data_IF_988826979052
#
_entry.id   IF_988826979052
#
_cell.length_a   1.000
_cell.length_b   1.000
_cell.length_c   1.000
_cell.angle_alpha   90.00
_cell.angle_beta   90.00
_cell.angle_gamma   90.00
#
_symmetry.space_group_name_H-M   'P 1'
#
loop_
_entity.id
_entity.type
_entity.pdbx_description
1 polymer ?
#
# COMPACT_ATOMS: atom_id res chain seq x y z
N UNK A 1 -13.07 -48.26 40.01
CA UNK A 1 -13.50 -49.48 39.72
C UNK A 1 -15.03 -49.26 39.76
N UNK A 2 -15.45 -49.81 38.30
CA UNK A 2 -16.93 -50.29 38.67
C UNK A 2 -18.29 -49.01 39.23
N UNK A 3 -19.10 -49.39 37.31
CA UNK A 3 -20.33 -48.75 37.53
C UNK A 3 -21.58 -50.36 38.13
N UNK A 4 -22.27 -50.04 38.38
CA UNK A 4 -23.11 -50.83 38.00
C UNK A 4 -24.63 -49.81 37.84
N UNK A 5 -25.54 -50.36 36.59
CA UNK A 5 -26.79 -50.07 36.40
C UNK A 5 -28.12 -50.84 37.24
N UNK A 6 -29.28 -50.10 37.38
CA UNK A 6 -30.31 -50.68 36.54
C UNK A 6 -31.67 -50.86 37.26
N UNK A 7 -32.80 -50.83 36.37
CA UNK A 7 -34.44 -51.15 36.62
C UNK A 7 -35.29 -50.08 37.04
N UNK A 8 -36.25 -49.43 36.08
CA UNK A 8 -37.73 -49.67 36.05
C UNK A 8 -38.64 -50.38 37.16
N UNK A 9 -39.79 -50.25 37.48
CA UNK A 9 -40.83 -50.48 36.65
C UNK A 9 -42.13 -49.95 36.80
N UNK A 10 -43.34 -50.07 35.26
CA UNK A 10 -44.17 -49.54 35.05
C UNK A 10 -45.64 -49.72 36.10
N UNK A 11 -46.45 -49.54 35.96
CA UNK A 11 -48.12 -50.04 36.27
C UNK A 11 -48.87 -49.00 35.27
N UNK A 12 -49.80 -49.97 34.51
CA UNK A 12 -50.92 -49.68 33.67
C UNK A 12 -52.14 -49.16 35.01
N UNK A 13 -53.24 -48.56 33.88
CA UNK A 13 -54.52 -48.64 33.57
C UNK A 13 -55.17 -48.04 33.05
N UNK A 14 -56.56 -48.31 31.97
CA UNK A 14 -57.31 -47.95 31.41
C UNK A 14 -58.28 -47.08 32.08
N UNK A 15 -58.89 -46.09 31.12
CA UNK A 15 -60.58 -46.25 30.67
C UNK A 15 -61.07 -44.92 30.13
N UNK A 16 -61.47 -45.36 28.88
CA UNK A 16 -62.04 -44.99 27.74
C UNK A 16 -63.22 -43.43 27.95
N UNK A 17 -63.81 -42.89 27.10
CA UNK A 17 -63.70 -42.47 25.48
C UNK A 17 -64.44 -41.09 25.77
N UNK A 18 -64.21 -40.30 24.99
CA UNK A 18 -65.07 -39.36 24.00
C UNK A 18 -64.73 -38.58 23.10
N UNK A 19 -65.83 -38.77 21.69
CA UNK A 19 -65.92 -38.18 20.75
C UNK A 19 -65.24 -37.16 20.11
N UNK A 20 -64.50 -37.50 18.92
CA UNK A 20 -63.80 -36.07 17.92
C UNK A 20 -64.52 -35.39 17.02
N UNK A 21 -65.20 -34.35 16.59
CA UNK A 21 -64.98 -33.88 15.67
C UNK A 21 -63.87 -33.83 14.49
N UNK A 22 -63.96 -34.02 13.51
CA UNK A 22 -62.75 -34.13 12.43
C UNK A 22 -62.29 -32.67 11.91
N UNK A 23 -61.82 -31.50 12.20
CA UNK A 23 -60.79 -30.72 11.14
C UNK A 23 -59.67 -31.57 10.61
N UNK A 24 -59.68 -30.91 9.37
CA UNK A 24 -59.28 -31.07 8.10
C UNK A 24 -58.00 -30.08 8.67
N UNK A 25 -57.16 -30.85 8.42
CA UNK A 25 -55.48 -29.61 8.51
C UNK A 25 -55.39 -29.79 6.94
N UNK A 26 -55.22 -28.15 6.46
CA UNK A 26 -54.54 -27.59 5.75
C UNK A 26 -53.35 -27.30 6.32
N UNK A 27 -52.29 -28.28 5.25
CA UNK A 27 -50.70 -27.80 5.85
C UNK A 27 -50.29 -26.66 4.94
N UNK A 28 -50.19 -25.48 5.71
CA UNK A 28 -49.88 -24.60 5.26
C UNK A 28 -47.99 -24.77 4.75
N UNK A 29 -47.79 -25.18 3.57
CA UNK A 29 -46.32 -24.97 3.48
C UNK A 29 -46.15 -23.53 3.21
N UNK A 30 -45.00 -23.09 4.55
CA UNK A 30 -44.77 -21.96 4.62
C UNK A 30 -43.30 -21.52 3.31
N UNK A 31 -43.68 -21.20 2.09
CA UNK A 31 -42.71 -21.22 0.91
C UNK A 31 -42.05 -19.42 1.58
N UNK A 32 -40.77 -19.58 2.17
CA UNK A 32 -40.59 -18.47 2.60
C UNK A 32 -39.44 -17.94 1.26
N UNK A 33 -40.06 -17.58 0.00
CA UNK A 33 -39.22 -16.12 -0.75
C UNK A 33 -38.00 -15.62 0.20
N UNK A 34 -37.11 -16.57 0.47
CA UNK A 34 -35.93 -15.47 0.84
C UNK A 34 -35.59 -14.47 -0.62
N UNK A 35 -35.69 -13.40 -0.77
CA UNK A 35 -35.44 -12.50 -2.02
C UNK A 35 -34.01 -12.29 -1.64
N UNK A 36 -33.15 -13.59 -2.28
CA UNK A 36 -31.62 -13.48 -3.19
C UNK A 36 -31.60 -12.60 -3.81
N UNK A 37 -31.92 -10.97 -3.85
CA UNK A 37 -31.41 -10.47 -5.24
C UNK A 37 -29.44 -11.00 -5.50
N UNK A 38 -29.34 -11.96 -5.78
CA UNK A 38 -28.19 -12.26 -6.22
C UNK A 38 -27.89 -11.25 -7.07
N UNK A 39 -26.96 -9.87 -6.82
CA UNK A 39 -26.94 -8.95 -7.97
C UNK A 39 -25.84 -9.87 -8.66
N UNK A 40 -26.10 -10.27 -9.96
CA UNK A 40 -24.99 -11.01 -10.93
C UNK A 40 -24.10 -10.14 -11.14
N UNK A 41 -22.61 -10.16 -10.51
CA UNK A 41 -21.72 -9.73 -10.67
C UNK A 41 -21.09 -9.39 -12.23
N UNK A 42 -21.42 -8.49 -12.16
CA UNK A 42 -21.03 -8.24 -14.01
C UNK A 42 -19.20 -9.18 -14.19
N UNK A 43 -19.27 -10.01 -15.21
CA UNK A 43 -18.02 -10.57 -15.51
C UNK A 43 -17.26 -9.75 -15.92
N UNK A 44 -15.77 -9.90 -15.10
CA UNK A 44 -15.05 -9.49 -15.95
C UNK A 44 -14.60 -9.07 -17.24
N UNK A 45 -14.31 -7.99 -17.91
CA UNK A 45 -14.03 -8.01 -19.64
C UNK A 45 -13.04 -9.30 -19.81
N UNK A 46 -12.57 -9.75 -20.98
CA UNK A 46 -11.58 -10.15 -21.73
C UNK A 46 -10.14 -9.75 -21.55
N UNK A 47 -9.01 -10.03 -21.01
CA UNK A 47 -7.89 -9.33 -20.74
C UNK A 47 -7.40 -8.88 -22.07
N UNK A 48 -6.65 -8.04 -22.01
CA UNK A 48 -6.40 -7.65 -23.19
C UNK A 48 -4.59 -7.56 -23.14
N UNK A 49 -4.21 -7.53 -21.67
CA UNK A 49 -2.62 -7.76 -21.49
C UNK A 49 -2.38 -8.99 -20.68
N UNK A 50 -1.38 -9.17 -20.79
CA UNK A 50 -0.45 -10.77 -20.46
C UNK A 50 -0.34 -10.28 -18.69
N UNK A 51 -0.16 -9.37 -18.40
CA UNK A 51 -0.10 -8.88 -17.07
C UNK A 51 -1.38 -8.56 -16.28
N UNK A 52 -2.71 -8.40 -16.85
CA UNK A 52 -3.87 -7.87 -16.62
C UNK A 52 -4.55 -9.17 -15.55
N UNK A 53 -4.36 -8.31 -14.49
CA UNK A 53 -5.02 -9.51 -13.07
C UNK A 53 -6.84 -9.05 -13.54
N UNK A 54 -7.66 -9.31 -12.32
CA UNK A 54 -9.20 -9.30 -12.47
C UNK A 54 -9.47 -7.21 -12.27
N UNK A 55 -10.73 -7.31 -12.90
CA UNK A 55 -10.69 -5.91 -12.56
C UNK A 55 -11.34 -5.49 -11.43
N UNK A 56 -11.87 -6.62 -10.74
CA UNK A 56 -12.93 -5.94 -9.18
C UNK A 56 -12.25 -7.31 -8.30
N UNK A 57 -12.08 -6.61 -6.88
CA UNK A 57 -11.51 -7.40 -6.10
C UNK A 57 -12.42 -8.00 -4.83
N UNK A 58 -13.31 -8.43 -4.22
CA UNK A 58 -13.86 -8.75 -3.51
C UNK A 58 -13.20 -8.90 -2.13
N UNK A 59 -13.69 -7.44 -0.85
CA UNK A 59 -12.62 -7.39 0.05
C UNK A 59 -12.90 -8.68 0.87
N UNK A 60 -11.33 -9.18 1.36
CA UNK A 60 -11.41 -10.20 2.43
C UNK A 60 -10.76 -9.39 3.84
N UNK A 61 -11.14 -10.35 4.70
CA UNK A 61 -10.30 -9.96 6.31
C UNK A 61 -8.95 -10.25 5.96
N UNK A 62 -7.62 -9.36 6.30
CA UNK A 62 -6.28 -9.42 6.32
C UNK A 62 -5.74 -10.24 7.20
N UNK A 63 -4.15 -10.78 7.19
CA UNK A 63 -3.72 -11.68 8.31
C UNK A 63 -2.29 -11.26 8.07
N UNK A 64 -1.92 -11.36 9.55
CA UNK A 64 -0.41 -10.72 9.70
C UNK A 64 0.58 -11.47 8.90
N UNK A 65 0.47 -12.31 7.64
CA UNK A 65 1.27 -12.64 6.97
C UNK A 65 2.09 -11.88 6.04
N UNK A 66 1.89 -10.76 5.85
CA UNK A 66 1.89 -9.74 4.40
C UNK A 66 1.59 -10.65 3.27
N UNK A 67 0.14 -11.20 3.19
CA UNK A 67 0.57 -11.89 1.79
C UNK A 67 -0.03 -10.94 0.44
N UNK A 68 -0.19 -11.39 -0.81
CA UNK A 68 -0.52 -10.81 -1.97
C UNK A 68 -1.70 -10.40 -1.91
N UNK A 69 -2.63 -11.13 -1.87
CA UNK A 69 -4.08 -11.36 -1.12
C UNK A 69 -4.57 -10.32 -1.18
N UNK A 70 -3.79 -10.04 0.85
CA UNK A 70 -4.12 -8.87 1.37
C UNK A 70 -3.44 -7.36 0.95
N UNK A 71 -2.38 -7.61 0.55
CA UNK A 71 -2.28 -6.24 -0.05
C UNK A 71 -3.21 -5.92 -1.06
N UNK A 72 -3.68 -6.77 -2.50
CA UNK A 72 -4.88 -7.18 -2.99
C UNK A 72 -5.99 -6.21 -2.34
N UNK A 73 -6.38 -6.97 -1.24
CA UNK A 73 -7.38 -5.83 -0.95
C UNK A 73 -7.58 -4.60 -0.35
N UNK A 74 -6.28 -4.11 0.55
CA UNK A 74 -5.86 -2.48 -0.03
C UNK A 74 -5.66 -1.79 -0.68
N UNK A 75 -4.95 -2.49 -1.65
CA UNK A 75 -4.81 -1.42 -2.98
C UNK A 75 -5.91 -1.58 -3.77
N UNK A 76 -6.96 -2.52 -3.94
CA UNK A 76 -8.40 -2.30 -5.02
C UNK A 76 -8.98 -1.07 -4.16
N UNK A 77 -8.82 -0.99 -2.76
CA UNK A 77 -9.82 -0.27 -2.34
C UNK A 77 -9.27 1.23 -2.25
N UNK A 78 -7.89 1.92 -1.81
CA UNK A 78 -7.00 2.76 -1.96
C UNK A 78 -7.30 2.87 -3.45
N UNK A 79 -7.25 2.33 -4.78
CA UNK A 79 -6.95 2.65 -5.74
C UNK A 79 -8.54 2.34 -6.50
N UNK A 80 -9.40 2.41 -5.97
CA UNK A 80 -11.04 2.61 -6.46
C UNK A 80 -11.42 3.66 -7.39
N UNK A 81 -11.90 3.72 -8.31
CA UNK A 81 -12.62 4.69 -8.86
C UNK A 81 -13.20 5.98 -8.27
N UNK A 82 -14.35 5.38 -7.23
CA UNK A 82 -15.06 6.18 -6.01
C UNK A 82 -13.86 7.16 -5.23
N UNK A 83 -12.50 6.84 -5.23
CA UNK A 83 -11.23 7.60 -4.52
C UNK A 83 -10.99 8.90 -5.39
N UNK A 84 -11.36 8.67 -6.90
CA UNK A 84 -11.61 9.90 -7.50
C UNK A 84 -9.60 10.04 -7.72
N UNK A 85 -8.82 9.47 -7.73
CA UNK A 85 -7.08 9.24 -7.94
C UNK A 85 -6.67 10.48 -6.70
N UNK A 86 -7.25 10.20 -5.57
CA UNK A 86 -6.36 10.93 -4.01
C UNK A 86 -5.47 11.86 -4.61
N UNK A 87 -6.31 12.82 -5.35
CA UNK A 87 -5.10 13.96 -5.53
C UNK A 87 -5.67 14.94 -4.02
N UNK A 88 -4.16 15.39 -3.07
CA UNK A 88 -4.35 15.93 -1.83
C UNK A 88 -5.70 17.20 -1.92
N UNK A 89 -5.84 16.79 -0.47
CA UNK A 89 -7.05 18.05 -0.45
C UNK A 89 -8.61 18.09 -1.21
N UNK A 90 -8.75 16.56 -1.59
CA UNK A 90 -9.98 16.11 -1.97
C UNK A 90 -11.09 15.35 -1.46
N UNK A 91 -11.71 15.20 -1.92
CA UNK A 91 -12.79 14.19 -0.91
C UNK A 91 -12.00 12.41 -1.29
N UNK A 92 -11.65 12.34 -2.32
CA UNK A 92 -11.02 11.07 -2.53
C UNK A 92 -9.88 10.64 -1.34
N UNK A 93 -8.98 11.89 -1.20
CA UNK A 93 -7.53 11.89 -0.61
C UNK A 93 -7.86 11.52 1.42
N UNK A 94 -9.59 12.48 1.13
CA UNK A 94 -9.97 12.53 2.69
C UNK A 94 -10.45 11.51 3.47
N UNK A 95 -11.07 9.97 2.30
CA UNK A 95 -11.49 8.84 1.89
C UNK A 95 -10.20 7.97 2.31
N UNK A 96 -9.54 8.28 1.82
CA UNK A 96 -7.82 7.51 1.64
C UNK A 96 -7.53 7.62 3.29
N UNK A 97 -7.36 8.79 3.89
CA UNK A 97 -6.58 8.94 5.06
C UNK A 97 -7.85 8.38 6.12
N UNK A 98 -9.08 8.51 5.42
CA UNK A 98 -10.26 8.19 6.92
C UNK A 98 -10.23 6.49 6.82
N UNK A 99 -9.59 5.50 5.59
CA UNK A 99 -9.08 3.95 5.30
C UNK A 99 -8.08 3.38 6.17
N UNK A 100 -7.16 4.68 5.76
CA UNK A 100 -5.50 4.36 6.80
C UNK A 100 -6.36 4.08 7.85
N UNK A 101 -6.82 5.47 8.85
CA UNK A 101 -6.94 5.67 10.01
C UNK A 101 -7.80 4.30 10.36
N UNK A 102 -8.94 4.02 10.12
CA UNK A 102 -9.74 3.10 10.19
C UNK A 102 -8.86 1.40 10.33
N UNK A 103 -7.90 1.19 9.99
CA UNK A 103 -7.35 -0.03 9.59
C UNK A 103 -6.46 0.17 11.16
N UNK A 104 -5.53 1.44 11.20
CA UNK A 104 -4.57 1.46 12.33
C UNK A 104 -5.41 1.65 13.39
N UNK A 105 -7.08 1.70 13.60
CA UNK A 105 -7.66 1.94 14.91
C UNK A 105 -8.33 0.13 14.97
N UNK A 106 -8.49 -0.38 14.44
CA UNK A 106 -9.05 -2.19 13.82
C UNK A 106 -7.67 -2.66 14.70
N UNK A 107 -6.33 -2.22 14.03
CA UNK A 107 -5.28 -2.38 14.71
C UNK A 107 -4.40 -2.39 16.28
N UNK A 108 -5.76 -1.80 16.61
CA UNK A 108 -5.62 -0.99 18.44
C UNK A 108 -4.14 -0.11 18.53
N UNK A 109 -3.42 0.03 17.41
CA UNK A 109 -2.36 1.26 16.94
C UNK A 109 -2.91 2.67 17.77
N UNK A 110 -1.97 3.44 18.86
CA UNK A 110 -2.13 4.07 19.70
C UNK A 110 -1.98 5.71 18.45
N UNK A 111 -3.22 6.57 18.45
CA UNK A 111 -3.08 7.66 17.58
C UNK A 111 -1.43 8.36 18.09
N UNK A 112 -1.13 8.78 17.32
CA UNK A 112 0.11 9.88 16.86
C UNK A 112 -0.25 11.62 15.76
N UNK A 113 -1.09 11.50 15.84
CA UNK A 113 -1.86 12.79 15.43
C UNK A 113 -1.77 14.09 16.21
N UNK A 114 -2.71 14.83 15.56
CA UNK A 114 -2.78 16.26 16.92
C UNK A 114 -4.13 15.81 17.51
N UNK A 115 -4.43 17.22 18.29
CA UNK A 115 -5.29 16.55 19.20
C UNK A 115 -5.82 15.51 20.10
N UNK A 116 -4.48 14.33 19.64
CA UNK A 116 -4.82 12.82 20.37
C UNK A 116 -5.12 12.46 19.53
N UNK A 117 -5.41 12.57 18.07
CA UNK A 117 -6.22 11.52 17.06
C UNK A 117 -4.95 11.53 16.26
N UNK A 118 -5.55 10.55 14.93
CA UNK A 118 -4.43 9.93 13.94
C UNK A 118 -4.12 10.85 12.79
N UNK A 119 -4.90 12.11 13.30
CA UNK A 119 -4.70 13.04 11.75
C UNK A 119 -3.68 14.11 12.33
N UNK A 120 -2.84 14.62 11.26
CA UNK A 120 -2.02 15.84 11.76
C UNK A 120 -2.66 16.71 10.12
N UNK A 121 -3.21 17.45 10.37
CA UNK A 121 -3.96 18.64 9.20
C UNK A 121 -2.61 19.62 8.32
N UNK A 122 -2.59 19.22 6.96
CA UNK A 122 -1.67 19.48 6.43
C UNK A 122 -1.96 20.69 5.37
N UNK A 123 -0.92 22.00 5.51
CA UNK A 123 -1.63 22.97 4.97
C UNK A 123 -1.31 22.33 3.34
N UNK A 124 -2.32 22.60 2.00
CA UNK A 124 -2.47 22.59 0.79
C UNK A 124 -3.03 23.72 -0.11
N UNK A 125 -2.40 24.06 -0.98
CA UNK A 125 -2.86 25.07 -1.74
C UNK A 125 -4.09 24.28 -2.44
N UNK A 126 -5.50 25.19 -1.84
CA UNK A 126 -6.59 24.66 -2.96
C UNK A 126 -7.55 23.17 -2.86
N UNK A 127 -6.93 22.94 -1.56
CA UNK A 127 -7.37 22.00 -0.46
C UNK A 127 -8.99 22.41 -0.36
N UNK A 128 -10.10 21.76 -0.66
CA UNK A 128 -11.42 21.72 -0.16
C UNK A 128 -11.12 21.76 1.31
N UNK A 129 -12.15 23.26 2.06
CA UNK A 129 -12.30 23.21 3.14
C UNK A 129 -13.12 21.95 3.81
N UNK A 130 -13.85 21.27 3.01
CA UNK A 130 -14.57 20.20 4.05
C UNK A 130 -13.95 18.73 3.94
N UNK A 131 -12.33 18.48 2.89
CA UNK A 131 -11.60 17.64 2.82
C UNK A 131 -10.03 17.84 3.21
N UNK A 132 -9.61 18.12 4.24
CA UNK A 132 -8.57 18.62 4.22
C UNK A 132 -7.40 17.76 4.08
N UNK A 133 -6.17 17.41 3.46
CA UNK A 133 -5.32 17.12 3.36
C UNK A 133 -4.85 16.77 4.76
N UNK A 134 -4.36 15.37 4.98
CA UNK A 134 -3.93 15.04 6.32
C UNK A 134 -2.75 13.67 6.15
N UNK A 135 -1.58 14.24 6.68
CA UNK A 135 -0.86 13.28 7.15
C UNK A 135 -1.50 11.95 8.13
N UNK A 136 -1.50 10.54 8.46
CA UNK A 136 -2.35 9.75 9.31
C UNK A 136 -1.60 8.92 10.11
N UNK A 137 -1.15 8.93 11.49
CA UNK A 137 0.05 8.89 12.03
C UNK A 137 -0.53 7.89 12.86
N UNK A 138 0.33 6.81 13.41
CA UNK A 138 -0.20 5.79 14.33
C UNK A 138 1.35 5.19 15.17
N UNK A 139 1.53 4.56 16.51
CA UNK A 139 2.72 4.31 17.39
C UNK A 139 2.08 2.89 17.72
N UNK A 140 2.75 1.98 17.92
CA UNK A 140 2.82 0.61 18.13
C UNK A 140 4.07 1.14 19.44
N UNK A 141 3.23 0.66 20.71
CA UNK A 141 4.47 0.80 21.56
C UNK A 141 5.60 0.20 21.99
N UNK A 142 6.68 -0.19 22.14
CA UNK A 142 7.84 -0.78 22.35
C UNK A 142 7.49 -1.34 23.70
N UNK A 143 8.57 -2.34 23.91
CA UNK A 143 8.44 -3.83 24.72
C UNK A 143 9.27 -3.06 25.83
N UNK A 144 10.23 -2.34 26.27
CA UNK A 144 11.39 -2.27 26.56
C UNK A 144 11.48 -0.72 27.06
N UNK A 145 11.24 -0.39 28.66
CA UNK A 145 10.75 0.67 29.45
C UNK A 145 11.79 1.36 28.96
N UNK A 146 13.02 1.21 28.71
CA UNK A 146 14.21 2.28 28.58
C UNK A 146 14.45 2.88 27.07
N UNK A 147 13.77 2.17 25.89
CA UNK A 147 14.14 2.39 24.66
C UNK A 147 12.84 2.54 23.55
N UNK A 148 11.53 2.37 24.41
CA UNK A 148 9.53 2.89 23.83
C UNK A 148 10.12 4.39 23.67
N UNK A 149 11.14 4.95 24.32
CA UNK A 149 10.75 6.47 23.96
C UNK A 149 11.31 6.80 22.95
N UNK A 150 12.28 5.57 22.23
CA UNK A 150 12.92 5.70 20.77
C UNK A 150 12.02 4.88 19.59
N UNK A 151 12.24 5.71 18.80
CA UNK A 151 10.89 5.46 17.24
C UNK A 151 12.21 4.91 16.34
N UNK A 152 11.38 3.87 15.76
CA UNK A 152 11.76 3.73 14.29
C UNK A 152 10.44 3.43 13.57
N UNK A 153 10.54 4.86 11.84
CA UNK A 153 9.56 4.74 11.45
C UNK A 153 9.13 3.98 10.13
N UNK A 154 8.09 3.90 9.88
CA UNK A 154 7.76 3.23 8.68
C UNK A 154 6.73 3.99 7.80
N UNK A 155 6.79 4.44 6.24
CA UNK A 155 5.81 5.43 5.92
C UNK A 155 5.99 5.12 4.25
N UNK A 156 4.97 6.07 3.86
CA UNK A 156 4.45 5.77 2.83
C UNK A 156 3.67 7.04 2.61
N UNK A 157 2.85 7.33 1.20
CA UNK A 157 1.93 8.51 0.63
C UNK A 157 0.95 7.80 -0.11
N UNK A 158 -0.02 8.70 0.93
CA UNK A 158 -1.45 8.48 0.69
C UNK A 158 -2.17 9.14 -0.48
N UNK A 159 -2.10 10.10 -1.41
CA UNK A 159 -2.10 11.16 -2.05
C UNK A 159 -1.83 10.11 -3.86
N UNK A 160 -2.36 10.72 -4.79
CA UNK A 160 -2.20 10.88 -5.99
C UNK A 160 -2.09 11.97 -6.70
N UNK A 161 -2.33 11.81 -8.03
CA UNK A 161 -2.67 13.06 -9.13
C UNK A 161 -3.93 13.32 -9.01
N UNK A 162 -4.90 12.59 -8.82
CA UNK A 162 -6.70 12.85 -8.78
C UNK A 162 -7.05 12.45 -10.08
N UNK A 163 -7.85 13.91 -10.99
CA UNK A 163 -8.45 13.64 -12.24
C UNK A 163 -7.71 13.95 -13.67
N UNK A 164 -7.43 13.31 -14.64
CA UNK A 164 -6.72 13.92 -15.58
C UNK A 164 -7.47 15.06 -16.15
N UNK A 165 -7.09 16.30 -16.47
CA UNK A 165 -7.24 17.29 -17.01
C UNK A 165 -8.41 17.21 -18.74
N UNK A 166 -9.39 17.30 -18.95
CA UNK A 166 -9.70 17.15 -20.21
C UNK A 166 -10.53 16.14 -20.25
N UNK A 167 -10.01 15.76 -21.87
CA UNK A 167 -11.26 14.29 -22.13
C UNK A 167 -10.82 13.41 -21.74
N UNK A 168 -11.68 12.35 -21.81
CA UNK A 168 -11.30 10.84 -21.02
C UNK A 168 -10.63 10.30 -22.10
N UNK A 169 -8.97 9.46 -21.49
CA UNK A 169 -8.25 8.92 -22.04
C UNK A 169 -8.87 7.47 -22.27
N UNK A 170 -8.02 6.83 -23.54
CA UNK A 170 -8.68 5.40 -24.21
C UNK A 170 -7.43 4.80 -23.59
N UNK A 171 -7.99 3.54 -22.53
CA UNK A 171 -6.95 3.20 -21.56
C UNK A 171 -5.87 2.52 -22.34
N UNK A 172 -6.93 1.89 -23.36
CA UNK A 172 -6.12 0.22 -23.56
C UNK A 172 -5.33 1.36 -25.09
N UNK A 173 -5.57 2.12 -25.58
CA UNK A 173 -4.82 2.92 -26.36
C UNK A 173 -3.89 3.65 -25.77
N UNK A 174 -3.54 4.14 -24.48
CA UNK A 174 -3.08 4.67 -23.87
C UNK A 174 -1.77 3.71 -23.44
N UNK A 175 -2.53 2.75 -22.78
CA UNK A 175 -0.97 1.47 -22.44
C UNK A 175 -0.23 1.13 -23.75
N UNK A 176 -0.68 1.05 -24.83
CA UNK A 176 -0.34 0.47 -25.92
C UNK A 176 1.08 1.53 -26.47
N UNK A 177 0.26 3.05 -26.33
CA UNK A 177 1.40 4.49 -26.44
C UNK A 177 2.18 4.09 -25.70
N UNK A 178 2.04 3.90 -24.27
CA UNK A 178 3.73 4.18 -23.51
C UNK A 178 4.61 3.19 -23.88
N UNK A 179 3.94 1.69 -23.95
CA UNK A 179 4.78 0.87 -24.37
C UNK A 179 5.77 1.18 -25.34
N UNK A 180 5.42 1.64 -26.32
CA UNK A 180 6.42 1.98 -27.68
C UNK A 180 7.05 3.09 -26.86
N UNK A 181 6.24 4.56 -26.57
CA UNK A 181 6.77 5.96 -26.11
C UNK A 181 7.53 6.38 -25.07
N UNK A 182 6.73 6.06 -23.79
CA UNK A 182 6.92 5.87 -22.44
C UNK A 182 6.91 4.76 -21.72
N UNK A 183 8.10 4.16 -22.04
CA UNK A 183 8.66 2.66 -21.22
C UNK A 183 8.65 3.06 -19.67
N UNK A 184 8.86 4.63 -19.01
CA UNK A 184 9.12 4.87 -17.71
C UNK A 184 7.89 6.03 -17.20
N UNK A 185 7.07 5.93 -17.96
CA UNK A 185 5.30 6.80 -18.05
C UNK A 185 5.59 8.56 -17.89
N UNK A 186 5.32 9.01 -17.23
CA UNK A 186 5.59 10.59 -17.39
C UNK A 186 6.79 10.86 -17.53
N UNK A 187 7.86 10.33 -16.82
CA UNK A 187 9.27 10.48 -16.56
C UNK A 187 9.76 10.76 -18.28
N UNK A 188 9.23 9.98 -19.29
CA UNK A 188 9.49 9.85 -20.69
C UNK A 188 8.91 11.28 -21.26
N UNK A 189 9.76 12.04 -22.27
CA UNK A 189 9.00 13.09 -22.85
C UNK A 189 9.29 12.49 -24.35
N UNK A 190 8.34 11.98 -25.34
CA UNK A 190 8.66 11.13 -25.97
C UNK A 190 8.36 12.59 -27.23
N UNK A 191 9.14 12.46 -28.58
CA UNK A 191 8.40 13.35 -29.96
C UNK A 191 7.24 12.55 -30.39
N UNK A 192 7.42 12.52 -31.75
CA UNK A 192 6.55 11.82 -32.88
C UNK A 192 6.42 10.82 -32.81
N UNK A 193 6.54 9.38 -32.86
CA UNK A 193 6.34 8.22 -33.23
C UNK A 193 6.90 8.35 -34.73
N UNK A 194 7.79 7.03 -35.08
CA UNK A 194 8.12 7.07 -36.54
C UNK A 194 7.13 6.26 -36.99
N UNK A 195 7.43 6.49 -38.46
CA UNK A 195 6.18 4.93 -38.90
C UNK A 195 6.04 3.91 -38.53
N UNK A 196 7.56 3.32 -38.02
CA UNK A 196 7.70 1.44 -37.41
C UNK A 196 6.92 1.72 -35.86
N UNK A 197 7.40 2.98 -35.31
CA UNK A 197 6.56 3.21 -34.10
C UNK A 197 5.15 3.26 -33.91
N UNK A 198 4.73 4.15 -34.65
CA UNK A 198 3.44 4.27 -35.28
C UNK A 198 2.70 2.94 -35.61
N UNK A 199 3.26 2.13 -36.64
CA UNK A 199 2.42 1.04 -36.84
C UNK A 199 2.80 -0.75 -35.97
N UNK A 200 3.56 0.22 -34.80
CA UNK A 200 3.30 -1.31 -33.73
C UNK A 200 2.31 -0.87 -32.86
N UNK A 201 2.35 0.66 -32.71
CA UNK A 201 0.93 1.50 -31.90
C UNK A 201 -0.34 1.07 -32.17
N UNK A 202 -0.72 1.17 -33.64
CA UNK A 202 -1.70 1.10 -34.09
C UNK A 202 -2.32 -0.71 -33.91
N UNK A 203 -1.33 -1.32 -34.52
CA UNK A 203 -1.07 -3.07 -34.05
C UNK A 203 -2.03 -3.49 -32.75
N UNK A 204 -1.12 -2.95 -31.89
CA UNK A 204 -1.79 -2.94 -30.26
C UNK A 204 -2.81 -2.61 -30.15
N UNK A 205 -3.51 -1.82 -30.75
CA UNK A 205 -4.32 -0.77 -30.41
C UNK A 205 -6.04 -1.49 -31.06
N UNK A 206 -5.65 -2.08 -32.16
CA UNK A 206 -6.67 -2.98 -33.29
C UNK A 206 -6.86 -4.26 -32.27
N UNK A 207 -4.94 -4.73 -32.12
CA UNK A 207 -5.25 -6.04 -31.43
C UNK A 207 -6.01 -6.22 -29.47
N UNK A 208 -6.32 -4.72 -29.19
CA UNK A 208 -6.89 -4.51 -28.20
C UNK A 208 -8.69 -4.52 -28.59
N UNK A 209 -8.28 -3.64 -29.43
CA UNK A 209 -10.15 -3.40 -30.33
C UNK A 209 -11.30 -4.78 -30.98
N UNK A 210 -10.16 -5.80 -30.82
CA UNK A 210 -10.67 -7.22 -31.03
C UNK A 210 -11.23 -7.24 -30.27
N UNK A 211 -10.53 -7.41 -28.96
CA UNK A 211 -11.37 -8.52 -27.46
C UNK A 211 -12.34 -7.73 -26.79
N UNK A 212 -11.99 -5.92 -26.62
CA UNK A 212 -12.96 -5.32 -25.94
C UNK A 212 -13.29 -3.92 -27.09
N UNK A 213 -14.33 -3.11 -26.61
CA UNK A 213 -14.43 -1.69 -26.68
C UNK A 213 -13.62 -0.34 -25.98
N UNK A 214 -13.23 0.84 -26.61
CA UNK A 214 -12.78 1.88 -25.69
C UNK A 214 -12.97 1.97 -24.49
N UNK A 215 -11.98 2.28 -23.64
CA UNK A 215 -12.14 2.13 -21.73
C UNK A 215 -12.01 3.61 -21.63
N UNK A 216 -12.71 4.54 -22.07
CA UNK A 216 -12.15 6.03 -21.76
C UNK A 216 -12.23 6.10 -20.50
N UNK A 217 -11.23 6.75 -19.85
CA UNK A 217 -11.22 7.07 -18.18
C UNK A 217 -10.30 8.37 -18.04
N UNK A 218 -10.97 9.52 -16.81
CA UNK A 218 -10.72 10.20 -16.37
C UNK A 218 -9.43 9.99 -14.96
N UNK A 219 -9.53 8.99 -14.31
CA UNK A 219 -9.33 8.84 -13.20
C UNK A 219 -7.54 8.36 -13.11
N UNK A 220 -6.51 9.07 -12.59
CA UNK A 220 -5.45 8.63 -12.23
C UNK A 220 -5.38 7.43 -10.63
N UNK A 221 -6.05 6.32 -11.12
CA UNK A 221 -6.38 5.30 -9.63
C UNK A 221 -4.91 5.37 -9.09
N UNK A 222 -3.90 5.68 -9.43
CA UNK A 222 -2.43 5.16 -8.23
C UNK A 222 -2.06 4.15 -7.67
N UNK A 223 -2.61 3.17 -8.08
CA UNK A 223 -2.45 1.87 -8.14
C UNK A 223 -1.11 1.33 -7.01
N UNK A 224 0.28 1.34 -8.14
CA UNK A 224 1.36 1.62 -8.24
C UNK A 224 1.79 2.81 -7.46
N UNK A 225 1.52 4.21 -7.27
CA UNK A 225 2.14 5.02 -6.79
C UNK A 225 0.64 5.89 -6.25
N UNK A 226 0.66 5.75 -5.06
CA UNK A 226 1.33 5.21 -3.77
C UNK A 226 0.45 4.10 -3.17
N UNK A 227 -0.59 3.66 -3.98
CA UNK A 227 -1.87 2.63 -2.93
C UNK A 227 -0.76 1.47 -2.52
N UNK A 228 -0.10 1.28 -3.30
CA UNK A 228 0.86 -0.38 -3.22
C UNK A 228 2.05 0.39 -1.69
N UNK A 229 2.47 1.31 -2.14
CA UNK A 229 3.36 1.60 -0.47
C UNK A 229 2.56 1.71 0.49
N UNK A 230 1.55 2.52 0.88
CA UNK A 230 0.52 2.76 1.85
C UNK A 230 -0.15 0.82 1.88
N UNK A 231 -0.58 0.01 0.97
CA UNK A 231 -1.22 -1.14 1.25
C UNK A 231 -0.11 -1.73 2.04
N UNK A 232 1.61 -1.66 1.59
CA UNK A 232 2.53 -2.46 2.41
C UNK A 232 3.01 -1.63 3.85
N UNK A 233 2.25 -0.58 3.90
CA UNK A 233 2.46 -0.01 5.17
C UNK A 233 1.47 -0.55 6.36
N UNK A 234 -0.03 -0.67 5.82
CA UNK A 234 -0.72 -1.30 6.41
C UNK A 234 -0.67 -2.91 6.74
N UNK A 235 -0.36 -3.47 6.06
CA UNK A 235 0.46 -5.14 6.04
C UNK A 235 1.52 -5.48 7.17
N UNK A 236 2.43 -3.90 6.70
CA UNK A 236 3.57 -4.34 8.23
C UNK A 236 2.72 -4.10 9.26
N UNK A 237 2.34 -2.74 9.31
CA UNK A 237 1.46 -2.49 11.04
C UNK A 237 0.79 -3.86 11.55
N UNK A 238 -0.03 -4.52 10.92
CA UNK A 238 -0.87 -5.79 10.98
C UNK A 238 0.01 -6.42 11.51
N UNK A 239 1.48 -6.96 10.95
CA UNK A 239 2.64 -7.72 11.56
C UNK A 239 3.26 -7.52 12.48
N UNK A 240 3.62 -6.23 12.76
CA UNK A 240 3.66 -5.59 14.23
C UNK A 240 2.90 -5.90 15.08
N UNK A 241 1.04 -5.75 14.74
CA UNK A 241 0.14 -5.34 16.17
C UNK A 241 -0.15 -6.76 16.05
N UNK A 242 -0.04 -8.22 15.87
CA UNK A 242 0.13 -9.47 15.97
C UNK A 242 0.83 -10.13 16.51
N UNK A 243 2.56 -9.01 16.47
CA UNK A 243 3.56 -9.96 16.53
C UNK A 243 4.21 -9.69 17.95
N UNK A 244 4.97 -9.98 18.57
CA UNK A 244 5.86 -9.36 19.87
C UNK A 244 6.47 -8.33 19.51
N UNK A 245 5.85 -7.24 20.45
CA UNK A 245 6.48 -5.93 20.68
C UNK A 245 7.65 -5.87 20.98
N UNK A 246 8.24 -4.64 19.69
CA UNK A 246 10.00 -4.63 18.94
C UNK A 246 10.39 -3.85 20.84
N UNK A 247 11.49 -4.03 20.71
CA UNK A 247 12.21 -2.86 21.98
C UNK A 247 11.57 -1.53 22.18
N UNK A 248 12.20 -0.89 21.08
CA UNK A 248 11.57 0.21 20.41
C UNK A 248 10.40 0.48 20.14
N UNK A 249 9.40 2.04 20.19
CA UNK A 249 8.15 2.26 19.54
C UNK A 249 8.72 2.24 17.92
N UNK A 250 7.43 1.80 17.51
CA UNK A 250 7.18 2.41 15.94
C UNK A 250 6.20 3.00 15.15
N UNK A 251 7.06 3.99 14.94
CA UNK A 251 5.62 4.91 14.22
C UNK A 251 5.29 4.50 12.64
N UNK A 252 4.02 4.46 12.53
CA UNK A 252 3.36 4.31 11.29
C UNK A 252 2.82 5.49 10.46
N UNK A 253 3.32 5.88 9.34
CA UNK A 253 2.89 7.42 8.81
C UNK A 253 2.33 7.11 7.80
N UNK A 254 0.97 7.55 7.41
CA UNK A 254 0.76 7.77 5.55
C UNK A 254 0.94 9.21 5.48
N UNK A 255 1.51 9.92 4.77
CA UNK A 255 2.44 10.95 3.96
C UNK A 255 1.01 11.88 3.15
N UNK A 256 0.59 13.14 3.41
CA UNK A 256 -0.77 13.35 2.08
C UNK A 256 0.76 14.40 1.60
N UNK A 257 0.49 14.61 0.69
CA UNK A 257 0.95 16.00 -0.30
C UNK A 257 1.99 15.54 -0.71
N UNK A 258 2.68 14.33 -1.05
CA UNK A 258 3.82 13.80 -1.73
C UNK A 258 3.99 14.35 -3.17
N UNK A 259 2.91 13.71 -4.20
CA UNK A 259 2.61 14.86 -5.17
C UNK A 259 2.90 16.09 -5.60
N UNK A 260 2.04 16.83 -4.72
CA UNK A 260 2.21 17.90 -4.08
C UNK A 260 3.51 18.76 -4.05
N UNK A 261 4.91 18.01 -4.19
CA UNK A 261 6.07 17.65 -3.78
C UNK A 261 6.62 17.92 -1.98
N UNK A 262 6.54 16.73 -1.96
CA UNK A 262 6.69 16.41 -0.58
C UNK A 262 5.60 17.61 0.68
N UNK A 263 4.97 18.03 0.44
CA UNK A 263 4.20 18.49 1.71
C UNK A 263 3.90 18.31 2.66
N UNK A 264 3.40 17.17 2.71
CA UNK A 264 3.12 16.13 4.31
C UNK A 264 4.06 16.18 5.32
N UNK A 265 5.11 15.28 4.77
CA UNK A 265 6.19 14.91 5.27
C UNK A 265 7.09 16.37 5.53
N UNK A 266 7.49 17.14 4.69
CA UNK A 266 7.97 18.04 5.23
C UNK A 266 7.41 18.80 6.39
N UNK A 267 5.84 19.08 6.55
CA UNK A 267 5.22 19.93 7.24
C UNK A 267 5.69 18.49 8.75
N UNK A 268 5.37 17.48 8.85
CA UNK A 268 5.77 16.54 9.81
C UNK A 268 7.00 16.44 10.40
N UNK A 269 8.44 16.96 9.36
CA UNK A 269 9.22 17.20 10.14
C UNK A 269 9.62 18.47 10.58
N UNK A 270 8.82 19.64 9.88
CA UNK A 270 9.01 20.86 10.99
C UNK A 270 8.05 21.47 11.83
N UNK A 271 6.80 20.06 12.03
CA UNK A 271 5.82 20.83 12.91
C UNK A 271 5.47 19.30 13.39
N UNK A 272 6.27 18.40 14.42
CA UNK A 272 6.39 16.98 14.54
C UNK A 272 5.66 16.79 15.26
N UNK A 273 4.46 15.79 15.54
CA UNK A 273 3.58 15.24 16.82
C UNK A 273 4.38 14.86 17.81
N UNK A 274 5.72 14.07 17.71
CA UNK A 274 6.57 12.95 18.49
C UNK A 274 7.65 14.08 18.15
N UNK A 275 8.88 14.19 19.28
CA UNK A 275 9.94 14.51 19.57
C UNK A 275 11.12 13.61 18.24
N UNK A 276 10.72 14.70 16.96
CA UNK A 276 12.08 14.25 16.13
C UNK A 276 13.23 13.68 16.47
N UNK A 277 13.88 14.06 17.71
CA UNK A 277 15.72 13.32 18.11
C UNK A 277 14.97 12.16 18.50
N UNK A 278 13.93 11.51 18.77
CA UNK A 278 13.41 10.70 19.49
C UNK A 278 13.48 9.48 18.07
N UNK A 279 13.55 9.41 16.71
CA UNK A 279 12.86 8.88 15.78
C UNK A 279 14.73 8.61 15.54
N UNK A 280 15.05 7.48 15.22
CA UNK A 280 16.89 6.55 15.30
C UNK A 280 16.51 6.25 13.81
N UNK A 281 15.27 5.90 13.23
CA UNK A 281 15.76 5.42 11.57
C UNK A 281 13.95 5.55 11.07
N UNK A 282 14.38 6.19 9.67
CA UNK A 282 12.98 5.96 9.28
C UNK A 282 12.86 5.37 7.53
N UNK A 283 11.91 4.53 7.29
CA UNK A 283 12.01 4.05 6.25
C UNK A 283 10.69 4.53 5.18
N UNK A 284 11.08 4.81 4.19
CA UNK A 284 9.95 5.29 3.03
C UNK A 284 9.93 4.38 2.54
N UNK A 285 8.70 4.09 1.33
CA UNK A 285 8.29 3.38 0.46
C UNK A 285 8.04 3.80 -0.74
N UNK A 286 7.57 3.51 -1.66
CA UNK A 286 6.93 4.59 -3.24
C UNK A 286 6.86 3.54 -4.28
N UNK A 287 5.30 3.05 -4.48
CA UNK A 287 6.01 2.16 -6.00
C UNK A 287 6.24 1.36 -5.77
N UNK A 288 5.51 -0.36 -4.88
CA UNK A 288 5.84 -1.48 -4.91
C UNK A 288 5.29 -2.43 -5.21
N UNK A 289 4.66 -1.98 -6.65
CA UNK A 289 4.01 -3.12 -7.11
C UNK A 289 3.71 -3.50 -8.32
N UNK A 290 4.97 -2.63 -9.14
CA UNK A 290 5.42 -2.89 -10.61
C UNK A 290 6.98 -3.49 -10.35
N UNK A 291 7.38 -3.93 -11.35
CA UNK A 291 8.56 -4.50 -11.14
C UNK A 291 9.00 -5.14 -11.58
N UNK A 292 8.73 -5.88 -12.89
CA UNK A 292 8.86 -7.40 -13.69
C UNK A 292 9.77 -7.26 -14.70
N UNK A 293 10.61 -7.60 -15.30
CA UNK A 293 11.41 -7.71 -16.04
C UNK A 293 11.22 -7.19 -17.91
N UNK A 294 9.90 -6.91 -17.64
CA UNK A 294 9.04 -6.53 -18.95
C UNK A 294 8.75 -4.64 -18.26
N UNK A 295 8.40 -4.80 -17.04
CA UNK A 295 8.36 -3.20 -16.71
C UNK A 295 9.27 -2.09 -16.22
N UNK A 296 10.07 -2.58 -15.29
CA UNK A 296 11.37 -1.93 -15.45
C UNK A 296 12.92 -2.19 -16.18
N UNK A 297 13.85 -1.14 -15.66
CA UNK A 297 15.17 -1.49 -16.50
C UNK A 297 15.85 -2.31 -15.55
N UNK A 298 15.60 -2.37 -14.40
CA UNK A 298 16.04 -3.81 -13.70
C UNK A 298 15.37 -4.12 -12.38
N UNK A 299 14.42 -5.15 -13.58
CA UNK A 299 13.35 -5.96 -13.00
C UNK A 299 13.48 -7.22 -12.98
N UNK A 300 12.05 -8.21 -11.87
CA UNK A 300 12.91 -9.48 -11.62
C UNK A 300 11.89 -9.49 -10.23
N UNK A 301 11.72 -11.20 -10.10
CA UNK A 301 10.59 -11.49 -8.94
C UNK A 301 11.47 -11.12 -7.67
N UNK A 302 12.33 -11.04 -7.49
CA UNK A 302 13.19 -10.63 -5.99
C UNK A 302 14.01 -9.21 -6.52
N UNK A 303 13.83 -8.19 -7.52
CA UNK A 303 14.60 -6.95 -7.55
C UNK A 303 13.64 -5.84 -6.32
N UNK A 304 14.97 -5.10 -6.10
CA UNK A 304 14.09 -3.64 -5.12
C UNK A 304 15.10 -2.99 -5.41
N UNK A 305 14.79 -1.34 -5.62
CA UNK A 305 15.94 -0.42 -5.58
C UNK A 305 15.53 0.12 -3.98
N UNK A 306 17.12 0.22 -3.50
CA UNK A 306 17.35 1.13 -2.25
C UNK A 306 17.96 2.42 -2.63
N UNK A 307 17.59 3.11 -1.89
CA UNK A 307 18.48 4.37 -2.08
C UNK A 307 18.31 4.77 -0.12
N UNK A 308 19.37 5.93 0.00
CA UNK A 308 19.57 6.25 1.54
C UNK A 308 20.44 5.65 2.39
N UNK A 309 20.54 4.27 2.68
CA UNK A 309 20.81 3.27 3.43
C UNK A 309 22.11 3.18 3.97
N UNK A 310 23.21 4.03 3.26
CA UNK A 310 24.68 4.24 3.35
C UNK A 310 24.93 5.86 3.30
N UNK A 311 24.24 6.74 3.19
CA UNK A 311 24.13 8.29 3.35
C UNK A 311 24.62 8.62 4.85
N UNK A 312 23.70 8.20 5.66
CA UNK A 312 24.23 8.93 7.02
C UNK A 312 24.28 7.63 8.13
N UNK A 313 24.34 6.80 7.61
CA UNK A 313 24.93 5.33 8.69
C UNK A 313 25.26 4.36 8.14
N UNK A 314 26.50 3.66 8.22
CA UNK A 314 27.39 2.48 7.38
C UNK A 314 26.11 1.08 8.20
N UNK A 315 26.09 1.32 9.30
CA UNK A 315 25.19 0.40 10.44
C UNK A 315 23.98 0.40 9.74
N UNK A 316 23.39 0.74 9.31
CA UNK A 316 22.15 0.93 8.61
C UNK A 316 22.31 -0.03 7.17
N UNK A 317 22.86 0.19 6.30
CA UNK A 317 23.12 -0.43 5.63
C UNK A 317 23.85 -2.16 5.26
N UNK A 318 24.85 -2.01 6.44
CA UNK A 318 25.57 -3.34 7.23
C UNK A 318 24.21 -4.30 7.72
N UNK A 319 23.29 -3.33 8.52
CA UNK A 319 22.08 -4.25 9.28
C UNK A 319 21.46 -5.34 8.20
N UNK A 320 21.01 -4.12 6.84
CA UNK A 320 20.16 -4.44 5.49
C UNK A 320 20.69 -5.57 4.98
N UNK A 321 22.32 -5.57 4.50
CA UNK A 321 23.10 -6.41 3.91
C UNK A 321 23.31 -7.79 4.30
N UNK A 322 23.32 -7.67 6.16
CA UNK A 322 23.50 -8.81 6.58
C UNK A 322 22.41 -9.79 7.04
N UNK A 323 20.90 -8.85 6.60
CA UNK A 323 19.83 -9.43 6.97
C UNK A 323 19.46 -10.10 5.59
N UNK A 324 19.38 -9.41 4.38
CA UNK A 324 19.56 -10.57 3.26
C UNK A 324 20.55 -11.41 3.08
N UNK A 325 21.60 -11.32 3.38
CA UNK A 325 22.62 -12.70 3.25
C UNK A 325 21.84 -13.94 3.62
N UNK A 326 21.14 -13.98 4.80
CA UNK A 326 20.92 -14.89 5.26
C UNK A 326 18.89 -15.43 4.96
N UNK A 327 18.37 -14.48 4.39
CA UNK A 327 16.99 -14.82 4.43
C UNK A 327 16.72 -15.94 3.16
N UNK A 328 15.97 -16.58 3.46
CA UNK A 328 15.51 -17.57 2.60
C UNK A 328 15.13 -16.89 1.10
N UNK A 329 14.13 -15.87 1.06
CA UNK A 329 13.40 -14.47 -0.03
C UNK A 329 14.53 -13.79 0.05
N UNK A 330 16.24 -13.77 -0.10
CA UNK A 330 17.25 -13.20 -0.63
C UNK A 330 16.35 -11.83 -1.72
N UNK A 331 16.43 -10.71 -1.70
CA UNK A 331 16.50 -9.58 -2.48
C UNK A 331 17.52 -9.26 -3.48
N UNK A 332 17.19 -8.77 -4.71
CA UNK A 332 18.25 -8.60 -5.29
C UNK A 332 18.20 -6.57 -5.50
N UNK A 333 19.00 -6.47 -4.44
CA UNK A 333 18.92 -4.97 -4.37
C UNK A 333 19.66 -3.77 -5.25
N UNK A 334 19.02 -3.44 -6.24
CA UNK A 334 19.49 -2.39 -6.98
C UNK A 334 20.18 -0.68 -5.88
N UNK A 335 21.13 -0.83 -6.12
CA UNK A 335 21.85 0.73 -5.84
C UNK A 335 22.16 1.76 -6.61
N UNK A 336 21.75 1.15 -7.77
CA UNK A 336 22.42 2.48 -8.81
C UNK A 336 21.91 3.98 -9.19
N UNK A 337 20.92 4.28 -8.77
CA UNK A 337 19.47 5.32 -8.33
C UNK A 337 20.01 5.95 -6.76
N UNK A 338 21.25 5.54 -6.04
CA UNK A 338 21.72 5.87 -4.54
C UNK A 338 23.19 6.62 -4.87
N UNK A 339 22.91 7.28 -6.11
CA UNK A 339 24.39 7.69 -6.75
C UNK A 339 23.65 9.46 -7.03
N UNK A 340 24.11 10.62 -7.23
CA UNK A 340 23.67 11.52 -8.28
C UNK A 340 23.88 10.94 -9.72
N UNK A 341 22.40 11.28 -10.48
CA UNK A 341 22.22 10.68 -11.43
C UNK A 341 20.99 12.03 -12.00
N UNK A 342 20.67 12.05 -13.30
CA UNK A 342 19.64 13.16 -13.99
C UNK A 342 18.66 12.82 -13.31
N UNK A 343 18.09 11.86 -12.71
CA UNK A 343 16.33 11.67 -12.40
C UNK A 343 16.90 12.14 -10.45
N UNK A 344 18.26 12.68 -10.32
CA UNK A 344 18.13 12.62 -8.95
C UNK A 344 17.36 11.69 -7.77
N UNK A 345 17.17 10.70 -8.02
CA UNK A 345 15.60 9.63 -7.42
C UNK A 345 15.27 10.07 -5.75
N UNK A 346 16.55 9.78 -5.08
CA UNK A 346 17.07 10.31 -3.40
C UNK A 346 16.29 11.37 -3.54
N UNK A 347 16.53 12.28 -3.86
CA UNK A 347 15.31 13.80 -3.76
C UNK A 347 14.02 13.64 -3.89
N UNK A 348 13.63 12.45 -4.85
CA UNK A 348 11.65 12.58 -5.49
C UNK A 348 10.89 11.90 -3.93
N UNK A 349 11.58 11.59 -2.89
CA UNK A 349 10.06 11.15 -1.91
C UNK A 349 10.18 11.50 -0.74
N UNK A 350 9.69 11.03 -0.29
CA UNK A 350 9.47 11.39 1.64
C UNK A 350 10.34 11.51 2.61
N UNK A 351 11.36 10.26 2.07
CA UNK A 351 12.39 9.92 3.25
C UNK A 351 13.12 11.35 3.07
N UNK A 352 13.48 12.28 2.32
CA UNK A 352 14.38 12.94 1.83
C UNK A 352 14.02 14.35 3.37
N UNK A 353 12.57 14.28 3.97
CA UNK A 353 12.48 15.12 4.26
C UNK A 353 13.26 14.79 6.11
N UNK A 354 13.05 13.35 6.37
CA UNK A 354 13.76 13.31 7.43
C UNK A 354 15.58 13.00 7.18
N UNK A 355 15.71 12.75 6.03
CA UNK A 355 17.13 13.10 5.85
C UNK A 355 17.65 13.93 6.01
N UNK A 356 17.21 15.17 5.36
CA UNK A 356 17.61 16.80 6.14
C UNK A 356 17.25 16.75 7.52
N UNK A 357 17.01 16.11 8.42
CA UNK A 357 16.79 16.40 9.95
C UNK A 357 17.90 15.12 10.31
N UNK A 358 18.94 14.58 9.44
CA UNK A 358 20.20 14.06 10.02
C UNK A 358 19.88 12.51 10.67
N UNK A 359 17.85 12.26 10.02
CA UNK A 359 17.65 10.86 10.83
C UNK A 359 17.77 9.88 9.45
N UNK A 360 18.78 8.59 10.14
CA UNK A 360 19.13 7.67 8.83
C UNK A 360 17.81 7.06 8.55
N UNK A 361 18.16 6.73 6.33
CA UNK A 361 16.72 6.50 6.03
C UNK A 361 17.36 5.64 5.17
N UNK A 362 16.30 4.46 4.84
CA UNK A 362 16.17 3.47 3.83
C UNK A 362 14.30 4.42 3.22
N UNK A 363 14.79 3.80 2.01
CA UNK A 363 13.99 4.36 0.63
C UNK A 363 13.75 2.78 -0.13
N UNK A 364 11.99 2.57 -0.37
CA UNK A 364 12.16 1.71 -1.31
C UNK A 364 11.22 1.73 -2.38
N UNK A 365 11.58 1.14 -3.76
CA UNK A 365 11.23 1.32 -4.98
C UNK A 365 11.01 0.18 -5.89
N UNK A 366 10.18 -0.13 -6.55
CA UNK A 366 10.55 -1.18 -7.96
C UNK A 366 10.96 -0.09 -8.79
N UNK A 367 10.97 1.28 -9.34
CA UNK A 367 11.11 1.92 -10.21
C UNK A 367 9.96 2.50 -11.31
N UNK A 368 10.49 3.33 -12.27
CA UNK A 368 8.94 3.67 -12.86
C UNK A 368 8.68 2.58 -14.03
N UNK A 369 7.57 2.02 -14.33
CA UNK A 369 6.79 1.60 -15.49
C UNK A 369 6.40 2.82 -16.35
N UNK A 370 5.93 2.07 -17.52
CA UNK A 370 4.91 2.80 -18.45
C UNK A 370 3.67 3.35 -17.91
N UNK A 371 3.44 3.18 -16.22
CA UNK A 371 1.99 3.44 -16.00
C UNK A 371 2.49 4.57 -14.75
N UNK A 372 3.34 4.85 -14.06
CA UNK A 372 3.54 5.79 -13.58
C UNK A 372 3.19 7.20 -13.99
N UNK A 373 2.24 7.75 -12.99
CA UNK A 373 1.77 9.20 -13.55
C UNK A 373 0.50 9.23 -14.63
N UNK A 374 -0.21 8.09 -14.69
CA UNK A 374 -0.91 7.76 -15.68
C UNK A 374 -2.40 7.13 -15.10
N UNK A 375 -3.21 7.49 -15.93
CA UNK A 375 -4.81 6.91 -15.49
C UNK A 375 -4.89 5.16 -16.23
N UNK A 376 -3.34 4.46 -16.51
CA UNK A 376 -2.95 3.42 -16.57
C UNK A 376 -2.80 2.43 -15.39
N UNK A 377 -2.50 3.37 -14.37
CA UNK A 377 -2.16 2.75 -13.08
C UNK A 377 -2.84 2.41 -12.29
N UNK A 378 -3.42 0.77 -12.40
CA UNK A 378 -4.46 0.48 -11.75
C UNK A 378 -3.94 -0.91 -11.48
N UNK A 379 -5.26 -1.48 -10.15
CA UNK A 379 -4.43 -2.44 -9.59
C UNK A 379 -4.77 -3.81 -10.08
N UNK A 380 -5.50 -3.93 -11.53
CA UNK A 380 -5.09 -5.33 -12.32
C UNK A 380 -3.83 -5.62 -13.03
N UNK A 381 -2.92 -4.52 -12.78
CA UNK A 381 -1.47 -4.47 -13.11
C UNK A 381 -0.29 -4.98 -12.05
N UNK A 382 -0.46 -5.01 -10.95
CA UNK A 382 0.48 -5.09 -9.80
C UNK A 382 0.56 -6.54 -9.43
N UNK A 383 2.06 -6.75 -9.35
CA UNK A 383 2.77 -7.97 -8.84
C UNK A 383 2.27 -8.10 -7.79
N UNK A 384 1.39 -8.56 -6.88
CA UNK A 384 1.12 -8.61 -5.68
C UNK A 384 2.27 -9.66 -4.75
N UNK A 385 2.63 -10.61 -5.16
CA UNK A 385 3.94 -11.45 -4.61
C UNK A 385 5.32 -10.85 -4.45
N UNK A 386 5.63 -10.32 -5.41
CA UNK A 386 6.63 -9.44 -5.42
C UNK A 386 6.45 -8.35 -4.07
N UNK A 387 5.26 -7.57 -4.48
CA UNK A 387 5.02 -6.71 -3.03
C UNK A 387 5.11 -6.75 -2.11
N UNK A 388 4.45 -8.01 -1.91
CA UNK A 388 4.42 -8.93 -0.01
C UNK A 388 5.85 -9.23 -0.19
N UNK A 389 6.43 -9.72 -1.16
CA UNK A 389 8.03 -9.90 -0.69
C UNK A 389 8.71 -8.93 0.16
N UNK A 390 8.69 -7.69 -0.68
CA UNK A 390 9.53 -6.71 -0.46
C UNK A 390 8.17 -6.31 0.81
N UNK A 391 7.42 -6.08 1.36
CA UNK A 391 7.11 -5.77 2.36
C UNK A 391 7.32 -6.43 3.84
N UNK A 392 7.65 -7.94 3.83
CA UNK A 392 8.26 -8.85 4.49
C UNK A 392 10.02 -8.69 4.75
N UNK A 393 10.40 -8.16 3.46
CA UNK A 393 12.17 -7.39 4.00
C UNK A 393 12.07 -6.44 4.82
N UNK A 394 11.34 -5.54 4.58
CA UNK A 394 11.01 -3.97 5.12
C UNK A 394 10.69 -4.12 6.47
N UNK A 395 9.53 -4.96 6.91
CA UNK A 395 9.24 -5.30 8.03
C UNK A 395 10.46 -6.10 9.28
N UNK A 396 11.07 -6.96 8.38
CA UNK A 396 12.61 -7.09 9.30
C UNK A 396 13.43 -6.52 9.01
N UNK A 397 13.47 -5.77 8.17
CA UNK A 397 14.78 -4.63 8.86
C UNK A 397 14.42 -3.62 9.83
N UNK A 398 13.04 -2.86 10.03
CA UNK A 398 12.41 -2.43 10.83
C UNK A 398 12.62 -3.08 12.11
N UNK A 399 11.94 -4.22 11.84
CA UNK A 399 12.09 -5.02 13.54
C UNK A 399 13.59 -5.09 13.96
N UNK A 400 14.69 -5.75 12.74
CA UNK A 400 15.98 -5.82 12.94
C UNK A 400 16.76 -4.34 14.27
N UNK A 401 16.08 -3.47 13.05
CA UNK A 401 16.94 -1.70 13.99
C UNK A 401 15.86 -1.55 15.16
N UNK A 402 15.01 -2.01 15.06
CA UNK A 402 14.11 -1.87 16.70
C UNK A 402 14.44 -2.06 17.48
N UNK A 403 14.85 -3.81 17.99
CA UNK A 403 15.29 -4.17 18.35
C UNK A 403 17.21 -4.20 19.15
N UNK A 404 17.68 -3.45 17.96
CA UNK A 404 19.03 -2.75 18.58
C UNK A 404 19.04 -2.52 19.89
N UNK A 405 20.05 -2.59 20.86
CA UNK A 405 20.47 -1.72 22.19
C UNK A 405 21.00 -0.64 22.09
N UNK A 406 21.77 -0.44 21.00
CA UNK A 406 22.29 1.04 20.75
C UNK A 406 21.41 1.49 19.48
N UNK A 407 21.41 3.02 19.66
CA UNK A 407 20.77 3.34 17.77
C UNK A 407 22.09 3.35 16.91
N UNK A 408 21.69 3.33 15.46
CA UNK A 408 22.67 3.27 14.08
C UNK A 408 23.53 4.60 14.42
N UNK A 409 24.97 4.55 14.48
CA UNK A 409 25.94 5.16 14.19
C UNK A 409 25.57 6.55 13.24
N UNK A 410 25.75 7.71 13.29
CA UNK A 410 25.69 8.91 12.91
C UNK A 410 26.76 8.99 12.14
N UNK A 411 27.22 8.84 10.78
CA UNK A 411 28.54 8.92 10.14
C UNK A 411 29.11 10.79 10.34
N UNK A 412 30.25 10.86 11.13
CA UNK A 412 30.96 12.45 10.93
C UNK A 412 30.50 13.00 9.57
N UNK A 413 30.41 14.82 10.03
CA UNK A 413 29.70 15.12 8.88
C UNK A 413 30.49 15.07 7.62
N UNK A 414 32.10 14.91 7.46
CA UNK A 414 32.91 14.39 6.34
C UNK A 414 32.89 13.18 5.46
N UNK A 415 31.78 12.10 6.42
CA UNK A 415 31.97 10.57 6.22
C UNK A 415 30.48 10.55 5.29
N UNK A 416 29.90 11.74 5.27
CA UNK A 416 28.09 11.83 4.68
C UNK A 416 28.17 11.60 3.57
N UNK A 417 27.26 10.91 2.52
CA UNK A 417 27.02 11.40 1.76
C UNK A 417 25.53 12.49 1.44
N UNK A 418 25.94 13.73 1.09
CA UNK A 418 25.65 14.66 0.81
C UNK A 418 25.20 15.02 -0.88
N UNK A 419 25.94 14.26 -1.79
CA UNK A 419 25.84 14.27 -2.84
C UNK A 419 24.43 14.46 -3.99
N UNK A 420 23.76 13.77 -3.09
CA UNK A 420 21.99 14.36 -3.44
C UNK A 420 21.33 15.76 -3.55
N UNK A 421 22.03 16.44 -4.46
CA UNK A 421 21.02 17.48 -4.78
C UNK A 421 19.66 17.80 -4.54
N UNK A 422 19.32 17.34 -3.60
CA UNK A 422 17.50 18.02 -3.06
C UNK A 422 17.47 19.34 -2.70
N UNK A 423 17.40 20.28 -4.30
CA UNK A 423 16.51 21.65 -4.42
C UNK A 423 15.26 21.95 -4.81
N UNK A 424 15.18 22.50 -3.30
CA UNK A 424 13.23 23.05 -3.03
C UNK A 424 12.84 21.60 -2.51
#
# INVERSE_FOLDING_TARGET
>A
MTEPLAREPILMTFRRPLLIPRAVALSFVSCALGAHVLAAQAADPPRVWPDEGPFTWAPRATQPAIAADDLRTHIYQLAADSMAGRAAGTRGNWMATEYVASVFRRLGLQPAGEGGGYFQDVPVEGAQPEYPARNVIAVLPGSDPALRGQYVLVGAHNDHEGLVEGPALDHDALRAFNRVMRPQGANDRPGAPTPEQQARIDSLIAYARAIRPPRPDTVMNGADDDASGTGVLLEIAERFAAGPAPRRSIIFISHAAEEAGLVGSRYFTDNPTLPLDSIVAAHNMDMLGNGGVADVRFGGPAQVQMLGARRLSAEFGDAIDSLNAVREETMAIDYSWDRTNALNRFCRSDQVSYFRRTIPVTYFSTGYSMDYHMPTDEPQYIDYDHSARVGRFVHEIMSTVANRSIRLAILPPEQRDMSAQCTR
#
